data_IF_424962964628
#
_entry.id   IF_424962964628
#
_cell.length_a   1.000
_cell.length_b   1.000
_cell.length_c   1.000
_cell.angle_alpha   90.00
_cell.angle_beta   90.00
_cell.angle_gamma   90.00
#
_symmetry.space_group_name_H-M   'P 1'
#
loop_
_entity.id
_entity.type
_entity.pdbx_description
1 polymer ?
2 non-polymer ?
3 water ?
#
# COMPACT_ATOMS: atom_id res chain seq x y z
N UNK A 1 -3.74 -7.66 15.37
CA UNK A 1 -4.86 -7.03 16.13
C UNK A 1 -6.04 -7.02 15.18
N UNK A 2 -7.05 -7.84 15.47
CA UNK A 2 -8.22 -7.97 14.61
C UNK A 2 -9.35 -7.01 14.96
N UNK A 3 -9.10 -6.08 15.89
CA UNK A 3 -10.15 -5.16 16.32
C UNK A 3 -10.36 -3.93 15.43
N UNK A 4 -11.50 -3.27 15.59
CA UNK A 4 -11.78 -2.08 14.82
C UNK A 4 -11.89 -2.31 13.32
N UNK A 5 -11.56 -1.28 12.56
CA UNK A 5 -11.64 -1.32 11.10
C UNK A 5 -10.54 -2.25 10.55
N UNK A 6 -10.95 -3.24 9.77
CA UNK A 6 -10.06 -4.27 9.25
C UNK A 6 -10.07 -4.38 7.74
N UNK A 7 -8.97 -4.90 7.18
CA UNK A 7 -8.91 -5.06 5.73
C UNK A 7 -7.90 -6.11 5.34
N UNK A 8 -7.70 -6.27 4.04
CA UNK A 8 -6.72 -7.23 3.53
C UNK A 8 -5.97 -6.59 2.38
N UNK A 9 -4.92 -7.25 1.92
CA UNK A 9 -4.23 -6.79 0.72
C UNK A 9 -3.94 -8.08 -0.02
N UNK A 10 -4.01 -8.02 -1.35
CA UNK A 10 -3.83 -9.21 -2.15
C UNK A 10 -3.12 -8.91 -3.46
N UNK A 11 -2.66 -9.98 -4.11
CA UNK A 11 -2.00 -9.91 -5.41
C UNK A 11 -2.42 -11.18 -6.13
N UNK A 12 -1.83 -11.45 -7.28
CA UNK A 12 -2.20 -12.65 -8.04
C UNK A 12 -1.95 -13.91 -7.21
N UNK A 13 -1.10 -13.83 -6.19
CA UNK A 13 -0.83 -15.02 -5.38
C UNK A 13 -2.09 -15.54 -4.70
N UNK A 14 -3.06 -14.67 -4.47
CA UNK A 14 -4.30 -15.07 -3.83
C UNK A 14 -5.33 -15.70 -4.76
N UNK A 15 -4.99 -15.78 -6.06
CA UNK A 15 -5.88 -16.40 -7.03
C UNK A 15 -7.25 -15.76 -7.20
N UNK A 16 -8.25 -16.59 -7.44
CA UNK A 16 -9.63 -16.11 -7.63
C UNK A 16 -10.24 -15.78 -6.28
N UNK A 17 -10.70 -14.54 -6.12
CA UNK A 17 -11.28 -14.07 -4.87
C UNK A 17 -12.77 -13.74 -4.99
N UNK A 18 -13.55 -14.19 -4.01
CA UNK A 18 -14.97 -13.87 -3.99
C UNK A 18 -15.07 -12.66 -3.05
N UNK A 19 -15.13 -11.47 -3.64
CA UNK A 19 -15.18 -10.26 -2.83
C UNK A 19 -16.44 -10.05 -2.02
N UNK A 20 -17.57 -10.63 -2.43
CA UNK A 20 -18.77 -10.47 -1.61
C UNK A 20 -18.52 -11.22 -0.31
N UNK A 21 -17.76 -12.31 -0.37
CA UNK A 21 -17.45 -13.05 0.85
C UNK A 21 -16.47 -12.30 1.73
N UNK A 22 -15.55 -11.56 1.10
CA UNK A 22 -14.57 -10.78 1.87
C UNK A 22 -15.33 -9.71 2.65
N UNK A 23 -16.29 -9.07 1.99
CA UNK A 23 -17.11 -8.05 2.62
C UNK A 23 -17.96 -8.64 3.73
N UNK A 24 -18.62 -9.77 3.48
CA UNK A 24 -19.48 -10.34 4.52
C UNK A 24 -18.68 -10.87 5.71
N UNK A 25 -17.39 -11.14 5.49
CA UNK A 25 -16.49 -11.59 6.55
C UNK A 25 -16.22 -10.44 7.52
N UNK A 26 -16.59 -9.22 7.13
CA UNK A 26 -16.39 -8.06 7.97
C UNK A 26 -15.28 -7.11 7.55
N UNK A 27 -14.65 -7.36 6.41
CA UNK A 27 -13.58 -6.47 5.95
C UNK A 27 -14.17 -5.18 5.40
N UNK A 28 -13.50 -4.07 5.69
CA UNK A 28 -13.93 -2.75 5.23
C UNK A 28 -13.11 -2.23 4.05
N UNK A 29 -11.86 -2.67 3.95
CA UNK A 29 -10.98 -2.15 2.91
C UNK A 29 -10.00 -3.19 2.38
N UNK A 30 -9.37 -2.86 1.26
CA UNK A 30 -8.37 -3.72 0.67
C UNK A 30 -7.43 -2.95 -0.24
N UNK A 31 -6.17 -3.39 -0.27
CA UNK A 31 -5.19 -2.85 -1.21
C UNK A 31 -4.91 -4.03 -2.13
N UNK A 32 -4.83 -3.74 -3.43
CA UNK A 32 -4.66 -4.74 -4.49
C UNK A 32 -3.41 -4.44 -5.34
N UNK A 33 -2.56 -5.44 -5.54
CA UNK A 33 -1.37 -5.18 -6.34
C UNK A 33 -1.72 -4.88 -7.79
N UNK A 34 -1.13 -3.81 -8.31
CA UNK A 34 -1.34 -3.41 -9.67
C UNK A 34 -0.10 -3.58 -10.53
N UNK A 35 0.96 -2.86 -10.17
CA UNK A 35 2.18 -2.86 -10.96
C UNK A 35 3.42 -3.13 -10.11
N UNK A 36 4.52 -3.44 -10.80
CA UNK A 36 5.81 -3.65 -10.16
C UNK A 36 6.88 -3.20 -11.14
N UNK A 37 7.92 -2.56 -10.62
CA UNK A 37 8.98 -2.10 -11.49
C UNK A 37 8.49 -1.23 -12.64
N UNK A 38 9.07 -1.43 -13.82
CA UNK A 38 8.72 -0.65 -14.99
C UNK A 38 7.73 -1.31 -15.94
N UNK A 39 7.58 -2.63 -15.85
CA UNK A 39 6.71 -3.30 -16.81
C UNK A 39 5.95 -4.52 -16.35
N UNK A 40 5.82 -4.71 -15.05
CA UNK A 40 5.06 -5.83 -14.56
C UNK A 40 3.66 -5.34 -14.20
N UNK A 41 2.64 -6.09 -14.58
CA UNK A 41 1.26 -5.76 -14.25
C UNK A 41 0.64 -7.03 -13.67
N UNK A 42 0.03 -6.91 -12.49
CA UNK A 42 -0.59 -8.06 -11.85
C UNK A 42 -1.78 -8.55 -12.70
N UNK A 43 -1.77 -9.82 -13.06
CA UNK A 43 -2.84 -10.36 -13.91
C UNK A 43 -4.23 -10.39 -13.30
N UNK A 44 -4.32 -10.35 -11.97
CA UNK A 44 -5.61 -10.39 -11.31
C UNK A 44 -6.09 -8.99 -10.94
N UNK A 45 -5.27 -7.97 -11.19
CA UNK A 45 -5.65 -6.60 -10.81
C UNK A 45 -7.01 -6.08 -11.26
N UNK A 46 -7.27 -6.10 -12.57
CA UNK A 46 -8.53 -5.59 -13.07
C UNK A 46 -9.76 -6.22 -12.46
N UNK A 47 -9.76 -7.54 -12.33
CA UNK A 47 -10.90 -8.23 -11.76
C UNK A 47 -11.02 -7.89 -10.28
N UNK A 48 -9.90 -7.90 -9.55
CA UNK A 48 -9.98 -7.60 -8.13
C UNK A 48 -10.49 -6.18 -7.90
N UNK A 49 -9.94 -5.24 -8.67
CA UNK A 49 -10.31 -3.84 -8.54
C UNK A 49 -11.80 -3.64 -8.80
N UNK A 50 -12.30 -4.33 -9.82
CA UNK A 50 -13.72 -4.22 -10.18
C UNK A 50 -14.60 -4.88 -9.14
N UNK A 51 -14.28 -6.12 -8.81
CA UNK A 51 -15.09 -6.89 -7.87
C UNK A 51 -15.07 -6.39 -6.44
N UNK A 52 -13.93 -5.88 -5.99
CA UNK A 52 -13.86 -5.33 -4.64
C UNK A 52 -14.79 -4.12 -4.59
N UNK A 53 -14.74 -3.27 -5.61
CA UNK A 53 -15.60 -2.09 -5.65
C UNK A 53 -17.08 -2.51 -5.65
N UNK A 54 -17.44 -3.45 -6.50
CA UNK A 54 -18.84 -3.86 -6.57
C UNK A 54 -19.34 -4.47 -5.27
N UNK A 55 -18.44 -5.08 -4.51
CA UNK A 55 -18.82 -5.70 -3.24
C UNK A 55 -18.95 -4.69 -2.11
N UNK A 56 -18.57 -3.44 -2.38
CA UNK A 56 -18.65 -2.41 -1.37
C UNK A 56 -17.42 -2.23 -0.50
N UNK A 57 -16.31 -2.82 -0.94
CA UNK A 57 -15.05 -2.70 -0.21
C UNK A 57 -14.37 -1.39 -0.63
N UNK A 58 -13.88 -0.62 0.34
CA UNK A 58 -13.15 0.62 0.03
C UNK A 58 -11.78 0.07 -0.36
N UNK A 59 -11.39 0.27 -1.61
CA UNK A 59 -10.16 -0.33 -2.11
C UNK A 59 -9.22 0.57 -2.86
N UNK A 60 -7.94 0.20 -2.83
CA UNK A 60 -6.92 0.97 -3.53
C UNK A 60 -5.93 0.02 -4.18
N UNK A 61 -4.98 0.58 -4.92
CA UNK A 61 -3.97 -0.21 -5.63
C UNK A 61 -2.58 0.06 -5.07
N UNK A 62 -1.66 -0.87 -5.26
CA UNK A 62 -0.30 -0.62 -4.81
C UNK A 62 0.72 -0.97 -5.89
N UNK A 63 1.84 -0.27 -5.84
CA UNK A 63 2.94 -0.46 -6.77
C UNK A 63 4.15 -1.00 -6.03
N UNK A 64 4.70 -2.13 -6.49
CA UNK A 64 5.90 -2.68 -5.87
C UNK A 64 7.10 -2.01 -6.55
N UNK A 65 7.76 -1.12 -5.82
CA UNK A 65 8.90 -0.38 -6.35
C UNK A 65 10.15 -1.20 -6.65
N UNK A 66 10.85 -0.82 -7.71
CA UNK A 66 12.15 -1.42 -8.03
C UNK A 66 12.97 -0.16 -8.35
N UNK A 67 13.44 0.54 -7.31
CA UNK A 67 14.21 1.77 -7.49
C UNK A 67 15.45 1.69 -8.38
N UNK A 68 15.98 0.49 -8.60
CA UNK A 68 17.15 0.32 -9.45
C UNK A 68 16.80 0.39 -10.93
N UNK A 69 15.54 0.12 -11.25
CA UNK A 69 15.08 0.05 -12.63
C UNK A 69 14.74 1.32 -13.39
N UNK A 70 14.39 2.38 -12.67
CA UNK A 70 14.03 3.64 -13.29
C UNK A 70 13.85 4.64 -12.17
N UNK A 71 13.63 5.90 -12.51
CA UNK A 71 13.44 6.94 -11.51
C UNK A 71 12.10 6.83 -10.78
N UNK A 72 11.98 7.55 -9.67
CA UNK A 72 10.75 7.55 -8.91
C UNK A 72 9.66 8.21 -9.74
N UNK A 73 10.03 9.23 -10.50
CA UNK A 73 9.06 9.89 -11.36
C UNK A 73 8.49 8.90 -12.37
N UNK A 74 9.37 8.16 -13.03
CA UNK A 74 8.92 7.20 -14.05
C UNK A 74 8.00 6.12 -13.50
N UNK A 75 8.32 5.54 -12.35
CA UNK A 75 7.46 4.50 -11.82
C UNK A 75 6.14 5.06 -11.29
N UNK A 76 6.14 6.32 -10.83
CA UNK A 76 4.88 6.91 -10.35
C UNK A 76 3.94 7.09 -11.56
N UNK A 77 4.47 7.53 -12.69
CA UNK A 77 3.62 7.70 -13.88
C UNK A 77 3.11 6.33 -14.35
N UNK A 78 3.98 5.33 -14.37
CA UNK A 78 3.58 3.99 -14.79
C UNK A 78 2.44 3.49 -13.91
N UNK A 79 2.60 3.63 -12.60
CA UNK A 79 1.56 3.23 -11.65
C UNK A 79 0.25 4.01 -11.86
N UNK A 80 0.36 5.33 -11.96
CA UNK A 80 -0.83 6.16 -12.13
C UNK A 80 -1.60 5.86 -13.42
N UNK A 81 -0.90 5.36 -14.44
CA UNK A 81 -1.55 5.03 -15.71
C UNK A 81 -2.04 3.59 -15.77
N UNK A 82 -1.66 2.80 -14.77
CA UNK A 82 -2.02 1.38 -14.79
C UNK A 82 -2.59 0.83 -13.50
N UNK A 83 -3.55 1.55 -12.94
CA UNK A 83 -4.22 1.07 -11.75
C UNK A 83 -4.19 2.00 -10.57
N UNK A 84 -3.20 2.89 -10.55
CA UNK A 84 -3.05 3.81 -9.42
C UNK A 84 -3.82 5.12 -9.46
N UNK A 85 -4.64 5.30 -10.49
CA UNK A 85 -5.42 6.53 -10.58
C UNK A 85 -6.38 6.65 -9.42
N UNK A 86 -6.75 7.87 -9.09
CA UNK A 86 -7.66 8.07 -7.99
C UNK A 86 -8.72 9.12 -8.30
N UNK A 87 -9.91 8.90 -7.76
CA UNK A 87 -10.98 9.88 -7.86
C UNK A 87 -11.91 9.60 -6.70
N UNK A 88 -12.64 10.63 -6.26
CA UNK A 88 -13.55 10.48 -5.13
C UNK A 88 -14.83 9.75 -5.49
N UNK A 89 -15.05 8.59 -4.88
CA UNK A 89 -16.27 7.84 -5.14
C UNK A 89 -16.70 6.97 -3.96
N UNK A 90 -16.27 7.36 -2.75
CA UNK A 90 -16.56 6.64 -1.51
C UNK A 90 -15.89 5.27 -1.41
N UNK A 91 -15.20 4.84 -2.45
CA UNK A 91 -14.61 3.50 -2.41
C UNK A 91 -13.21 3.36 -2.96
N UNK A 92 -12.52 4.48 -3.17
CA UNK A 92 -11.18 4.40 -3.73
C UNK A 92 -10.14 5.02 -2.82
N UNK A 93 -9.19 4.21 -2.36
CA UNK A 93 -8.14 4.72 -1.48
C UNK A 93 -6.97 5.30 -2.28
N UNK A 94 -6.17 6.17 -1.64
CA UNK A 94 -5.03 6.73 -2.35
C UNK A 94 -4.07 5.56 -2.59
N UNK A 95 -3.33 5.62 -3.71
CA UNK A 95 -2.39 4.55 -4.04
C UNK A 95 -1.27 4.36 -3.03
N UNK A 96 -0.66 3.19 -3.10
CA UNK A 96 0.43 2.81 -2.20
C UNK A 96 1.74 2.54 -2.91
N UNK A 97 2.81 3.07 -2.32
CA UNK A 97 4.17 2.83 -2.80
C UNK A 97 4.69 1.74 -1.87
N UNK A 98 4.83 0.52 -2.39
CA UNK A 98 5.33 -0.62 -1.63
C UNK A 98 6.83 -0.64 -1.92
N UNK A 99 7.61 -0.13 -0.97
CA UNK A 99 9.05 -0.04 -1.14
C UNK A 99 9.65 -0.83 0.02
N UNK A 100 10.30 -1.93 -0.31
CA UNK A 100 10.81 -2.87 0.68
C UNK A 100 12.04 -3.63 0.20
N UNK A 101 12.54 -4.56 1.02
CA UNK A 101 13.73 -5.34 0.67
C UNK A 101 13.72 -5.84 -0.77
N UNK A 102 14.79 -5.52 -1.49
CA UNK A 102 14.95 -5.93 -2.88
C UNK A 102 14.88 -7.46 -2.93
N UNK A 103 14.01 -8.02 -3.77
CA UNK A 103 13.92 -9.48 -3.86
C UNK A 103 15.01 -10.07 -4.76
N UNK A 104 15.72 -9.21 -5.49
CA UNK A 104 16.75 -9.71 -6.40
C UNK A 104 17.94 -8.78 -6.56
N UNK A 105 18.66 -8.55 -5.47
CA UNK A 105 19.80 -7.67 -5.52
C UNK A 105 20.00 -6.99 -4.19
N UNK A 106 20.89 -6.00 -4.15
CA UNK A 106 21.16 -5.28 -2.90
C UNK A 106 19.83 -4.82 -2.29
N UNK A 107 19.71 -4.98 -0.98
CA UNK A 107 18.45 -4.63 -0.34
C UNK A 107 18.01 -3.18 -0.55
N UNK A 108 18.95 -2.25 -0.69
CA UNK A 108 18.60 -0.86 -0.92
C UNK A 108 18.70 -0.46 -2.40
N UNK A 109 18.66 -1.47 -3.26
CA UNK A 109 18.63 -1.27 -4.69
C UNK A 109 19.78 -0.52 -5.34
N UNK A 110 20.93 -0.50 -4.69
CA UNK A 110 22.09 0.17 -5.25
C UNK A 110 22.06 1.68 -5.11
N UNK A 111 21.10 2.20 -4.36
CA UNK A 111 21.03 3.63 -4.15
C UNK A 111 21.57 4.02 -2.78
N UNK A 112 22.28 5.14 -2.70
CA UNK A 112 22.77 5.63 -1.42
C UNK A 112 21.53 6.10 -0.67
N UNK A 113 21.68 6.41 0.61
CA UNK A 113 20.52 6.86 1.37
C UNK A 113 19.99 8.15 0.77
N UNK A 114 20.89 9.03 0.31
CA UNK A 114 20.46 10.28 -0.28
C UNK A 114 19.72 10.04 -1.60
N UNK A 115 20.22 9.13 -2.42
CA UNK A 115 19.55 8.83 -3.69
C UNK A 115 18.19 8.20 -3.45
N UNK A 116 18.09 7.41 -2.40
CA UNK A 116 16.82 6.74 -2.10
C UNK A 116 15.81 7.77 -1.62
N UNK A 117 16.26 8.73 -0.83
CA UNK A 117 15.37 9.77 -0.36
C UNK A 117 14.82 10.52 -1.58
N UNK A 118 15.71 10.83 -2.52
CA UNK A 118 15.30 11.54 -3.74
C UNK A 118 14.30 10.71 -4.53
N UNK A 119 14.57 9.41 -4.64
CA UNK A 119 13.70 8.51 -5.40
C UNK A 119 12.27 8.52 -4.82
N UNK A 120 12.18 8.40 -3.50
CA UNK A 120 10.89 8.38 -2.82
C UNK A 120 10.21 9.76 -2.96
N UNK A 121 10.98 10.82 -2.83
CA UNK A 121 10.41 12.16 -2.96
C UNK A 121 9.86 12.35 -4.37
N UNK A 122 10.61 11.86 -5.36
CA UNK A 122 10.19 11.99 -6.75
C UNK A 122 8.91 11.19 -7.01
N UNK A 123 8.83 9.98 -6.47
CA UNK A 123 7.63 9.17 -6.66
C UNK A 123 6.45 9.89 -6.01
N UNK A 124 6.64 10.41 -4.81
CA UNK A 124 5.56 11.11 -4.15
C UNK A 124 5.13 12.34 -4.95
N UNK A 125 6.09 13.13 -5.42
CA UNK A 125 5.75 14.34 -6.17
C UNK A 125 4.98 14.04 -7.43
N UNK A 126 5.42 13.02 -8.18
CA UNK A 126 4.73 12.70 -9.42
C UNK A 126 3.38 12.06 -9.18
N UNK A 127 3.28 11.20 -8.17
CA UNK A 127 2.00 10.57 -7.90
C UNK A 127 0.98 11.65 -7.50
N UNK A 128 1.43 12.64 -6.74
CA UNK A 128 0.53 13.71 -6.30
C UNK A 128 0.14 14.57 -7.51
N UNK A 129 1.08 14.85 -8.39
CA UNK A 129 0.78 15.64 -9.58
C UNK A 129 -0.27 14.90 -10.41
N UNK A 130 -0.14 13.58 -10.50
CA UNK A 130 -1.08 12.80 -11.29
C UNK A 130 -2.47 12.64 -10.68
N UNK A 131 -2.53 12.44 -9.37
CA UNK A 131 -3.79 12.13 -8.68
C UNK A 131 -4.34 13.10 -7.63
N UNK A 132 -3.52 14.07 -7.23
CA UNK A 132 -3.78 15.05 -6.17
C UNK A 132 -3.58 14.42 -4.79
N UNK A 133 -3.30 13.12 -4.75
CA UNK A 133 -3.15 12.46 -3.45
C UNK A 133 -1.73 12.21 -2.98
N UNK A 134 -1.57 12.21 -1.65
CA UNK A 134 -0.29 11.87 -1.01
C UNK A 134 -0.22 10.34 -1.01
N UNK A 135 0.81 9.79 -1.65
CA UNK A 135 0.95 8.35 -1.73
C UNK A 135 1.18 7.74 -0.34
N UNK A 136 0.58 6.59 -0.10
CA UNK A 136 0.74 5.88 1.17
C UNK A 136 2.01 5.05 1.03
N UNK A 137 2.89 5.08 2.03
CA UNK A 137 4.12 4.30 1.97
C UNK A 137 4.01 3.00 2.78
N UNK A 138 4.16 1.87 2.08
CA UNK A 138 4.16 0.56 2.73
C UNK A 138 5.60 0.11 2.78
N UNK A 139 6.05 -0.25 3.97
CA UNK A 139 7.43 -0.73 4.15
C UNK A 139 7.59 -1.33 5.54
N UNK A 140 8.79 -1.81 5.83
CA UNK A 140 9.09 -2.33 7.16
C UNK A 140 9.94 -1.28 7.84
N UNK A 141 9.96 -1.29 9.17
CA UNK A 141 10.79 -0.34 9.88
C UNK A 141 12.26 -0.56 9.52
N UNK A 142 12.67 -1.83 9.43
CA UNK A 142 14.07 -2.16 9.10
C UNK A 142 14.49 -1.57 7.77
N UNK A 143 13.67 -1.77 6.76
CA UNK A 143 14.02 -1.25 5.46
C UNK A 143 14.04 0.27 5.48
N UNK A 144 13.02 0.89 6.06
CA UNK A 144 13.00 2.35 6.11
C UNK A 144 14.24 2.91 6.78
N UNK A 145 14.53 2.42 7.96
CA UNK A 145 15.68 2.95 8.68
C UNK A 145 17.00 2.68 7.95
N UNK A 146 17.17 1.47 7.46
CA UNK A 146 18.39 1.13 6.75
C UNK A 146 18.59 1.87 5.44
N UNK A 147 17.60 1.78 4.55
CA UNK A 147 17.75 2.39 3.24
C UNK A 147 17.53 3.88 3.10
N UNK A 148 16.85 4.51 4.06
CA UNK A 148 16.69 5.97 3.98
C UNK A 148 17.52 6.64 5.05
N UNK A 149 18.18 5.84 5.88
CA UNK A 149 18.97 6.45 6.95
C UNK A 149 18.08 7.13 7.97
N UNK A 150 17.01 6.44 8.37
CA UNK A 150 16.06 6.93 9.37
C UNK A 150 15.55 8.32 9.01
N UNK A 151 15.09 8.46 7.77
CA UNK A 151 14.62 9.74 7.25
C UNK A 151 13.26 10.21 7.78
N UNK A 152 13.18 11.48 8.21
CA UNK A 152 11.93 12.07 8.70
C UNK A 152 11.23 12.89 7.61
N UNK A 153 11.83 12.92 6.42
CA UNK A 153 11.30 13.73 5.33
C UNK A 153 9.92 13.46 4.76
N UNK A 154 9.36 12.30 5.05
CA UNK A 154 8.03 11.98 4.54
C UNK A 154 6.99 12.04 5.64
N UNK A 155 7.39 12.45 6.84
CA UNK A 155 6.44 12.51 7.97
C UNK A 155 5.19 13.32 7.67
N UNK A 156 5.35 14.44 6.99
CA UNK A 156 4.18 15.28 6.69
C UNK A 156 3.66 15.07 5.28
N UNK A 157 4.25 14.14 4.54
CA UNK A 157 3.86 13.89 3.15
C UNK A 157 3.13 12.59 2.84
N UNK A 158 3.49 11.52 3.54
CA UNK A 158 2.85 10.23 3.27
C UNK A 158 2.32 9.46 4.45
N UNK A 159 1.08 8.95 4.35
CA UNK A 159 0.54 8.15 5.46
C UNK A 159 1.43 6.90 5.49
N UNK A 160 1.58 6.29 6.66
CA UNK A 160 2.46 5.13 6.81
C UNK A 160 1.71 3.81 6.97
N UNK A 161 2.01 2.84 6.11
CA UNK A 161 1.41 1.51 6.20
C UNK A 161 2.59 0.61 6.61
N UNK A 162 2.60 0.23 7.88
CA UNK A 162 3.70 -0.56 8.43
C UNK A 162 3.46 -2.05 8.38
N UNK A 163 4.46 -2.78 7.91
CA UNK A 163 4.39 -4.24 7.88
C UNK A 163 5.14 -4.73 9.09
N UNK A 164 4.44 -5.35 10.04
CA UNK A 164 5.08 -5.88 11.24
C UNK A 164 4.20 -7.01 11.73
N UNK A 165 4.55 -8.22 11.32
CA UNK A 165 3.75 -9.38 11.64
C UNK A 165 3.99 -9.97 13.03
N UNK A 166 2.93 -10.56 13.56
CA UNK A 166 3.01 -11.25 14.84
C UNK A 166 3.25 -10.50 16.12
N UNK A 167 3.03 -9.19 16.14
CA UNK A 167 3.23 -8.43 17.35
C UNK A 167 1.91 -7.79 17.79
N UNK A 168 1.82 -7.44 19.07
CA UNK A 168 0.60 -6.86 19.61
C UNK A 168 0.33 -5.43 19.14
N UNK A 169 1.39 -4.71 18.78
CA UNK A 169 1.33 -3.33 18.31
C UNK A 169 2.60 -3.17 17.46
N UNK A 170 2.53 -2.39 16.39
CA UNK A 170 3.71 -2.22 15.53
C UNK A 170 4.75 -1.22 15.98
N UNK A 171 6.01 -1.50 15.66
CA UNK A 171 7.09 -0.58 15.97
C UNK A 171 7.12 0.42 14.81
N UNK A 172 7.09 1.70 15.16
CA UNK A 172 7.07 2.76 14.17
C UNK A 172 8.37 3.55 14.15
N UNK A 173 8.99 3.72 12.96
CA UNK A 173 10.23 4.47 12.86
C UNK A 173 9.98 5.91 13.29
N UNK A 174 11.01 6.58 13.81
CA UNK A 174 10.84 7.95 14.24
C UNK A 174 10.41 8.87 13.10
N UNK A 175 10.69 8.47 11.87
CA UNK A 175 10.35 9.27 10.70
C UNK A 175 8.89 9.39 10.33
N UNK A 176 8.01 8.70 11.07
CA UNK A 176 6.56 8.77 10.85
C UNK A 176 5.90 9.12 12.19
N UNK A 177 4.90 10.02 12.17
CA UNK A 177 4.22 10.45 13.39
C UNK A 177 3.32 9.38 14.02
N UNK A 178 2.90 8.43 13.21
CA UNK A 178 2.05 7.33 13.65
C UNK A 178 1.86 6.42 12.45
N UNK A 179 1.12 5.33 12.62
CA UNK A 179 0.84 4.46 11.49
C UNK A 179 -0.61 4.67 11.09
N UNK A 180 -0.89 4.53 9.79
CA UNK A 180 -2.24 4.67 9.27
C UNK A 180 -2.82 3.26 9.00
N UNK A 181 -2.01 2.39 8.38
CA UNK A 181 -2.42 1.00 8.15
C UNK A 181 -1.31 0.15 8.76
N UNK A 182 -1.66 -1.06 9.19
CA UNK A 182 -0.68 -1.96 9.76
C UNK A 182 -0.96 -3.39 9.30
N UNK A 183 0.00 -3.97 8.59
CA UNK A 183 -0.12 -5.36 8.13
C UNK A 183 0.44 -6.19 9.27
N UNK A 184 -0.44 -6.91 9.96
CA UNK A 184 -0.03 -7.69 11.15
C UNK A 184 0.06 -9.18 10.94
N UNK A 185 -0.32 -9.64 9.77
CA UNK A 185 -0.23 -11.06 9.46
C UNK A 185 -0.19 -11.30 7.97
N UNK A 186 0.53 -12.33 7.55
CA UNK A 186 0.61 -12.71 6.16
C UNK A 186 0.01 -14.11 6.04
N UNK A 187 -0.48 -14.63 7.15
CA UNK A 187 -1.02 -15.99 7.19
C UNK A 187 -2.44 -16.07 7.73
N UNK A 188 -3.23 -15.06 7.45
CA UNK A 188 -4.59 -15.04 7.95
C UNK A 188 -5.57 -15.84 7.10
N UNK A 189 -6.83 -15.79 7.52
CA UNK A 189 -7.90 -16.47 6.81
C UNK A 189 -9.05 -15.47 6.67
N UNK A 190 -9.67 -15.46 5.50
CA UNK A 190 -10.82 -14.60 5.26
C UNK A 190 -11.70 -15.29 4.24
N UNK A 191 -13.00 -15.28 4.51
CA UNK A 191 -13.93 -15.89 3.58
C UNK A 191 -13.74 -15.28 2.20
N UNK A 192 -13.79 -16.11 1.17
CA UNK A 192 -13.63 -15.61 -0.19
C UNK A 192 -12.21 -15.70 -0.73
N UNK A 193 -11.25 -15.90 0.16
CA UNK A 193 -9.86 -16.05 -0.27
C UNK A 193 -9.39 -17.42 0.17
N UNK A 194 -8.83 -18.18 -0.77
CA UNK A 194 -8.32 -19.50 -0.42
C UNK A 194 -6.86 -19.40 -0.03
N UNK A 195 -6.53 -19.88 1.16
CA UNK A 195 -5.15 -19.87 1.62
C UNK A 195 -4.76 -18.65 2.44
N UNK A 196 -3.46 -18.50 2.65
CA UNK A 196 -2.93 -17.39 3.43
C UNK A 196 -3.26 -16.02 2.84
N UNK A 197 -3.73 -15.12 3.69
CA UNK A 197 -4.02 -13.77 3.23
C UNK A 197 -3.40 -12.76 4.19
N UNK A 198 -2.93 -11.64 3.64
CA UNK A 198 -2.37 -10.57 4.44
C UNK A 198 -3.52 -9.81 5.09
N UNK A 199 -3.42 -9.60 6.41
CA UNK A 199 -4.47 -8.88 7.14
C UNK A 199 -3.93 -7.56 7.64
N UNK A 200 -4.76 -6.53 7.54
CA UNK A 200 -4.41 -5.18 7.95
C UNK A 200 -5.42 -4.55 8.87
N UNK A 201 -4.93 -3.64 9.70
CA UNK A 201 -5.77 -2.87 10.59
C UNK A 201 -5.62 -1.40 10.16
N UNK A 202 -6.69 -0.62 10.27
CA UNK A 202 -6.65 0.81 9.94
C UNK A 202 -6.68 1.55 11.28
N UNK A 203 -5.83 2.56 11.43
CA UNK A 203 -5.75 3.29 12.69
C UNK A 203 -6.78 4.41 12.75
N UNK A 204 -8.03 4.04 12.99
CA UNK A 204 -9.08 5.04 13.04
C UNK A 204 -10.46 4.47 12.80
N UNK A 205 -11.45 5.34 12.88
CA UNK A 205 -12.85 4.97 12.71
C UNK A 205 -13.24 4.71 11.25
N UNK A 206 -14.43 4.16 11.07
CA UNK A 206 -14.93 3.91 9.73
C UNK A 206 -15.01 5.25 9.00
N UNK A 207 -15.43 6.29 9.69
CA UNK A 207 -15.54 7.62 9.08
C UNK A 207 -14.20 8.16 8.61
N UNK A 208 -13.15 7.92 9.40
CA UNK A 208 -11.82 8.39 9.05
C UNK A 208 -11.29 7.65 7.82
N UNK A 209 -11.64 6.36 7.70
CA UNK A 209 -11.22 5.56 6.54
C UNK A 209 -11.88 6.14 5.29
N UNK A 210 -13.18 6.45 5.39
CA UNK A 210 -13.92 7.00 4.26
C UNK A 210 -13.34 8.38 3.90
N UNK A 211 -12.99 9.16 4.91
CA UNK A 211 -12.40 10.48 4.70
C UNK A 211 -11.08 10.33 3.97
N UNK A 212 -10.30 9.30 4.29
CA UNK A 212 -9.02 9.09 3.61
C UNK A 212 -9.30 8.73 2.14
N UNK A 213 -10.30 7.88 1.92
CA UNK A 213 -10.67 7.50 0.56
C UNK A 213 -11.13 8.71 -0.24
N UNK A 214 -11.97 9.55 0.36
CA UNK A 214 -12.51 10.71 -0.36
C UNK A 214 -11.67 11.98 -0.33
N UNK A 215 -10.55 11.96 0.38
CA UNK A 215 -9.64 13.11 0.49
C UNK A 215 -10.31 14.25 1.22
N UNK A 216 -11.00 13.94 2.31
CA UNK A 216 -11.66 14.97 3.11
C UNK A 216 -11.07 14.95 4.51
N UNK A 217 -10.01 14.18 4.70
CA UNK A 217 -9.36 14.11 6.01
C UNK A 217 -8.08 13.28 6.01
X LIG B 1 -6.95 -15.04 10.60
X LIG C 1 0.06 1.56 18.28
X LIG D 1 -3.94 13.23 0.10
X LIG E 1 -10.07 -13.92 13.21
X LIG F 1 15.63 13.27 8.77
X LIG G 1 19.64 -3.66 -7.52
X LIG H 1 9.00 3.23 -15.16
X LIG I 1 -16.85 -15.23 7.16
#
# INVERSE_FOLDING_TARGET
DTSGVQGIDVSHWQGSINWSSVKSAGMSFAYIKATEGTNYKDDRFSANYTNAYNAGIIRGAYHFARPNASSGTAQADYFASNGGGWSRDNRTLPGVLDIEHNPSGAMCYGLSTTQMRTWINDFHARYKARTTRDVVIYTTASWWNTCTGSWNGMAAKSPFWVAHWGVSAPTVPSGFPTWTFWQYSATGRVGGVSGDVDRNKFNGSAARLLALANNTA
CL CL
CL CL
CL CL
CL CL
CL CL
CL CL
CL CL
CL CL
#
